data_IF_125257416161
#
_entry.id   IF_125257416161
#
_cell.length_a   1.000
_cell.length_b   1.000
_cell.length_c   1.000
_cell.angle_alpha   90.00
_cell.angle_beta   90.00
_cell.angle_gamma   90.00
#
_symmetry.space_group_name_H-M   'P 1'
#
loop_
_entity.id
_entity.type
_entity.pdbx_description
1 polymer ?
#
# COMPACT_ATOMS: atom_id res chain seq x y z
N UNK A 1 11.66 10.49 9.26
CA UNK A 1 12.77 10.97 8.49
C UNK A 1 13.24 9.45 8.06
N UNK A 2 12.87 8.84 6.60
CA UNK A 2 13.46 7.33 6.45
C UNK A 2 14.05 7.74 5.30
N UNK A 3 15.72 8.42 5.97
CA UNK A 3 16.54 8.39 5.12
C UNK A 3 17.51 7.08 4.78
N UNK A 4 18.04 5.82 5.49
CA UNK A 4 18.75 4.85 5.39
C UNK A 4 18.65 3.62 4.89
N UNK A 5 17.54 3.34 3.94
CA UNK A 5 17.31 2.05 3.79
C UNK A 5 16.63 1.93 2.27
N UNK A 6 16.68 3.02 1.31
CA UNK A 6 16.75 3.42 0.34
C UNK A 6 16.73 3.13 -0.58
N UNK A 7 18.50 2.59 -0.86
CA UNK A 7 19.37 2.80 -2.14
C UNK A 7 19.22 1.57 -2.63
N UNK A 8 18.98 0.38 -2.28
CA UNK A 8 18.82 -0.76 -2.68
C UNK A 8 17.81 -1.62 -3.24
N UNK A 9 16.58 -0.63 -2.94
CA UNK A 9 15.00 -1.15 -3.67
C UNK A 9 14.81 0.06 -4.79
N UNK A 10 15.75 1.27 -5.19
CA UNK A 10 15.67 1.71 -6.35
C UNK A 10 15.49 1.68 -7.56
N UNK A 11 15.72 -0.04 -7.96
CA UNK A 11 15.41 -0.84 -9.46
C UNK A 11 13.93 -1.35 -9.29
N UNK A 12 13.46 -1.35 -8.28
CA UNK A 12 11.97 -2.43 -7.85
C UNK A 12 10.58 -1.10 -8.53
N UNK A 13 10.36 -1.46 -9.52
CA UNK A 13 9.08 -0.41 -10.03
C UNK A 13 8.06 -0.39 -9.70
N UNK A 14 7.40 -1.06 -8.87
CA UNK A 14 6.09 -0.80 -7.84
C UNK A 14 6.66 -0.29 -6.53
N UNK A 15 8.12 0.14 -5.83
CA UNK A 15 8.38 0.53 -5.22
C UNK A 15 8.18 1.95 -5.71
N UNK A 16 9.20 2.19 -6.86
CA UNK A 16 9.09 3.43 -7.25
C UNK A 16 7.94 4.38 -7.57
N UNK A 17 6.94 3.45 -8.02
CA UNK A 17 5.29 4.21 -7.71
C UNK A 17 5.15 4.41 -6.83
N UNK A 18 4.86 3.36 -5.72
CA UNK A 18 4.86 3.69 -4.26
C UNK A 18 5.44 4.96 -4.06
N UNK A 19 6.99 5.31 -3.45
CA UNK A 19 7.04 6.89 -3.56
C UNK A 19 7.42 7.43 -3.95
N UNK A 20 6.80 8.19 -5.37
CA UNK A 20 6.41 9.19 -6.07
C UNK A 20 5.42 9.70 -5.29
N UNK A 21 3.92 8.91 -4.89
CA UNK A 21 2.82 9.32 -3.95
C UNK A 21 3.20 9.67 -2.64
N UNK A 22 4.02 8.68 -2.32
CA UNK A 22 4.34 8.68 -0.45
C UNK A 22 5.13 10.67 -0.48
N UNK A 23 5.92 11.17 -1.44
CA UNK A 23 6.88 12.09 -1.97
C UNK A 23 5.64 13.66 -2.07
N UNK A 24 4.37 12.99 -2.75
CA UNK A 24 3.84 14.31 -3.09
C UNK A 24 2.38 14.07 -2.20
N UNK A 25 1.98 13.13 -1.67
CA UNK A 25 0.68 12.97 -1.32
C UNK A 25 0.52 12.99 0.40
N UNK A 26 -0.39 14.31 1.36
CA UNK A 26 -0.82 14.20 2.13
C UNK A 26 -1.46 12.73 3.01
N UNK A 27 -2.02 12.59 2.03
CA UNK A 27 -3.06 11.26 2.39
C UNK A 27 -2.70 9.57 2.06
N UNK A 28 -1.31 9.80 1.59
CA UNK A 28 -1.24 8.71 1.12
C UNK A 28 0.85 8.53 1.86
N UNK A 29 1.18 7.56 2.80
CA UNK A 29 2.29 7.17 2.95
C UNK A 29 3.09 5.82 3.02
N UNK A 30 4.16 5.66 2.31
CA UNK A 30 4.84 4.23 2.66
C UNK A 30 5.19 4.00 4.34
N UNK A 31 4.98 3.07 5.02
CA UNK A 31 5.20 3.44 6.17
C UNK A 31 6.53 1.86 5.79
N UNK A 32 6.51 1.09 5.89
CA UNK A 32 7.45 -0.56 5.68
C UNK A 32 7.51 -0.97 4.53
N UNK A 33 8.43 -1.96 3.74
CA UNK A 33 8.43 -3.28 2.65
C UNK A 33 8.03 -3.93 3.55
N UNK A 34 7.45 -5.01 3.00
CA UNK A 34 7.30 -6.69 3.20
C UNK A 34 8.18 -7.37 2.57
N UNK A 35 9.20 -8.03 3.82
CA UNK A 35 9.63 -8.70 3.08
C UNK A 35 9.31 -10.40 3.34
N UNK A 36 9.85 -11.34 2.20
CA UNK A 36 9.53 -13.18 2.45
C UNK A 36 10.11 -13.49 3.92
N UNK A 37 9.60 -14.16 4.44
CA UNK A 37 10.15 -14.80 5.66
C UNK A 37 10.83 -16.13 5.54
N UNK A 38 10.61 -16.50 4.31
CA UNK A 38 11.53 -18.00 3.73
C UNK A 38 12.84 -17.59 3.94
N UNK A 39 13.43 -18.67 4.74
CA UNK A 39 15.11 -18.20 4.48
C UNK A 39 15.36 -18.29 3.24
N UNK A 40 14.94 -18.77 1.93
CA UNK A 40 15.66 -18.97 0.88
C UNK A 40 15.42 -18.24 -0.15
N UNK A 41 14.55 -17.13 0.41
CA UNK A 41 14.17 -15.75 0.07
C UNK A 41 13.86 -14.80 0.36
N UNK A 42 14.66 -15.03 1.62
CA UNK A 42 14.56 -13.95 2.44
C UNK A 42 14.23 -11.91 2.58
N UNK A 43 15.46 -11.99 1.43
CA UNK A 43 15.53 -10.66 0.42
C UNK A 43 14.39 -10.08 -0.34
N UNK A 44 13.43 -11.29 -0.88
CA UNK A 44 12.45 -10.89 -1.64
C UNK A 44 11.61 -9.62 -1.14
N UNK A 45 10.96 -8.85 -1.89
CA UNK A 45 9.59 -8.39 -1.24
C UNK A 45 8.26 -8.49 -1.75
N UNK A 46 7.55 -9.14 -0.47
CA UNK A 46 6.15 -9.59 -0.97
C UNK A 46 4.86 -8.79 -1.10
N UNK A 47 4.98 -7.53 -0.40
CA UNK A 47 4.27 -6.36 -0.51
C UNK A 47 4.74 -4.89 0.43
N UNK A 48 4.28 -4.06 0.92
CA UNK A 48 3.97 -2.87 1.68
C UNK A 48 3.06 -2.62 2.51
N UNK A 49 3.44 -1.87 3.06
CA UNK A 49 2.64 -1.41 4.32
C UNK A 49 2.92 0.11 3.73
N UNK A 50 1.70 0.70 3.91
CA UNK A 50 1.35 2.12 3.75
C UNK A 50 0.05 2.70 5.10
N UNK A 51 0.16 3.99 5.30
CA UNK A 51 -0.77 4.78 6.06
C UNK A 51 -1.81 5.41 4.55
N UNK A 52 -3.32 5.47 4.22
CA UNK A 52 -4.03 6.04 3.90
C UNK A 52 -4.83 7.34 4.89
N UNK A 53 -4.97 8.67 4.44
CA UNK A 53 -6.09 9.15 5.40
C UNK A 53 -6.92 9.55 4.78
N UNK A 54 -8.23 8.85 5.42
CA UNK A 54 -9.87 9.62 5.34
C UNK A 54 -10.15 10.33 6.19
N UNK A 55 -10.23 11.76 5.65
CA UNK A 55 -10.47 12.58 6.62
C UNK A 55 -9.52 12.58 7.55
N UNK A 56 -9.45 12.86 8.73
CA UNK A 56 -9.11 12.96 9.95
C UNK A 56 -8.91 11.36 10.21
N UNK A 57 -8.97 10.40 9.82
CA UNK A 57 -8.45 8.68 10.43
C UNK A 57 -7.20 8.84 9.39
N UNK A 58 -6.33 7.98 10.08
CA UNK A 58 -5.28 7.19 9.43
C UNK A 58 -5.49 6.04 9.68
N UNK A 59 -5.59 5.03 8.32
CA UNK A 59 -5.90 3.68 8.21
C UNK A 59 -4.25 3.44 7.58
N UNK A 60 -4.51 1.90 8.37
CA UNK A 60 -3.07 1.06 7.59
C UNK A 60 -3.84 -0.02 6.44
N UNK A 61 -2.82 0.04 5.88
CA UNK A 61 -3.14 -0.59 4.45
C UNK A 61 -1.67 -1.37 3.91
N UNK A 62 -1.91 -2.65 3.71
CA UNK A 62 -1.26 -3.49 3.38
C UNK A 62 -1.30 -3.68 1.37
N UNK A 63 -0.87 -3.73 0.31
CA UNK A 63 -0.04 -4.30 -0.68
C UNK A 63 0.50 -5.45 -0.84
N UNK A 64 0.01 -6.39 -1.27
CA UNK A 64 0.63 -7.74 -1.60
C UNK A 64 0.71 -7.94 -2.85
N UNK A 65 2.02 -8.30 -3.48
CA UNK A 65 2.87 -8.20 -4.88
C UNK A 65 2.12 -9.09 -5.37
N UNK A 66 2.21 -10.81 -4.60
CA UNK A 66 1.85 -11.99 -5.67
C UNK A 66 1.10 -11.54 -6.30
N UNK A 67 -0.31 -11.14 -5.89
CA UNK A 67 -1.95 -11.15 -5.79
C UNK A 67 -2.25 -9.79 -6.14
N UNK A 68 -1.60 -8.84 -6.06
CA UNK A 68 -1.76 -7.11 -6.28
C UNK A 68 -3.05 -6.86 -5.36
N UNK A 69 -3.34 -6.99 -4.41
CA UNK A 69 -4.54 -7.28 -3.56
C UNK A 69 -4.22 -6.21 -2.43
N UNK A 70 -4.95 -5.22 -2.15
CA UNK A 70 -4.93 -4.34 -0.84
C UNK A 70 -5.36 -4.76 -0.10
N UNK A 71 -4.99 -5.01 1.04
CA UNK A 71 -6.11 -5.34 2.61
C UNK A 71 -6.18 -3.94 3.78
N UNK A 72 -6.84 -3.92 4.61
CA UNK A 72 -6.71 -2.71 5.64
C UNK A 72 -5.87 -3.93 6.93
N UNK A 73 -5.28 -3.51 7.19
CA UNK A 73 -4.27 -3.79 8.41
C UNK A 73 -4.32 -3.35 9.91
N UNK A 74 -5.93 -3.06 10.14
CA UNK A 74 -5.84 -2.07 11.38
C UNK A 74 -6.68 -2.71 11.85
N UNK A 75 -6.62 -2.96 13.43
CA UNK A 75 -7.35 -4.06 14.92
C UNK A 75 -8.34 -2.86 15.22
N UNK A 76 -8.96 -1.59 15.24
CA UNK A 76 -9.59 -0.56 15.89
C UNK A 76 -11.14 -0.68 15.19
N UNK A 77 -12.15 -1.51 15.48
CA UNK A 77 -13.13 -1.96 15.75
C UNK A 77 -14.07 -0.57 15.27
N UNK A 78 -13.97 0.42 14.31
CA UNK A 78 -15.38 1.15 13.66
C UNK A 78 -15.40 0.99 12.40
N UNK A 79 -15.91 -0.19 12.32
CA UNK A 79 -16.31 -0.94 10.59
C UNK A 79 -17.29 -0.27 9.71
N UNK A 80 -17.72 0.68 10.48
CA UNK A 80 -19.11 1.62 9.82
C UNK A 80 -18.11 2.87 9.41
N UNK A 81 -17.53 3.26 9.74
CA UNK A 81 -16.35 4.56 8.37
C UNK A 81 -15.89 4.03 7.62
N UNK A 82 -15.29 2.46 7.50
CA UNK A 82 -14.50 1.83 7.10
C UNK A 82 -15.30 1.10 5.87
N UNK A 83 -16.68 0.98 5.71
CA UNK A 83 -17.25 0.46 4.56
C UNK A 83 -16.85 1.00 2.87
N UNK A 84 -16.71 2.32 2.89
CA UNK A 84 -16.31 3.27 1.18
C UNK A 84 -14.87 2.38 1.41
N UNK A 85 -13.90 2.78 2.15
CA UNK A 85 -12.84 2.06 1.58
C UNK A 85 -12.63 0.33 1.60
N UNK A 86 -13.29 -0.17 2.39
CA UNK A 86 -13.58 -2.01 2.01
C UNK A 86 -13.85 -1.67 1.02
N UNK A 87 -15.31 -1.29 0.35
CA UNK A 87 -15.89 -1.51 -1.15
C UNK A 87 -14.51 -1.28 -2.20
N UNK A 88 -14.21 0.09 -1.91
CA UNK A 88 -13.28 0.53 -2.95
C UNK A 88 -12.15 -0.33 -2.95
N UNK A 89 -11.24 -1.02 -1.82
CA UNK A 89 -10.26 -1.61 -2.10
C UNK A 89 -10.70 -3.38 -2.23
N UNK A 90 -11.90 -3.62 -2.05
CA UNK A 90 -12.38 -5.31 -2.84
C UNK A 90 -12.92 -4.78 -3.96
N UNK A 91 -13.22 -3.85 -4.83
CA UNK A 91 -13.36 -3.70 -6.07
C UNK A 91 -11.98 -3.46 -6.83
N UNK A 92 -10.79 -2.93 -6.45
CA UNK A 92 -9.76 -2.82 -7.00
C UNK A 92 -8.81 -4.32 -7.02
N UNK A 93 -9.25 -5.08 -6.01
CA UNK A 93 -8.87 -6.48 -5.90
C UNK A 93 -9.73 -7.26 -6.96
N UNK A 94 -11.08 -6.94 -6.95
CA UNK A 94 -11.37 -7.82 -8.21
C UNK A 94 -10.82 -7.21 -9.39
N UNK A 95 -10.97 -5.88 -10.11
CA UNK A 95 -10.53 -5.32 -10.89
C UNK A 95 -8.77 -5.63 -11.36
N UNK A 96 -8.52 -7.19 -12.16
CA UNK A 96 -7.55 -7.79 -12.12
C UNK A 96 -6.78 -7.08 -13.91
N UNK A 97 -7.18 -5.58 -14.34
CA UNK A 97 -7.04 -5.46 -15.53
C UNK A 97 -6.29 -3.55 -15.00
N UNK A 98 -5.81 -2.98 -13.65
CA UNK A 98 -5.94 -1.90 -13.22
C UNK A 98 -4.31 -1.90 -12.76
N UNK A 99 -3.22 -1.45 -13.08
CA UNK A 99 -1.60 -1.15 -12.90
C UNK A 99 -1.39 -0.96 -11.50
N UNK A 100 -0.86 -0.75 -10.47
CA UNK A 100 -0.37 -0.11 -9.42
C UNK A 100 -0.28 0.99 -9.39
N UNK A 101 0.35 1.88 -10.37
CA UNK A 101 0.20 3.40 -10.45
C UNK A 101 -1.22 4.07 -10.28
N UNK A 102 -2.28 3.09 -11.32
CA UNK A 102 -3.93 3.72 -11.27
C UNK A 102 -4.44 2.87 -10.45
N UNK A 103 -4.26 2.02 -9.46
CA UNK A 103 -5.01 1.71 -8.32
C UNK A 103 -4.41 2.73 -7.31
N UNK A 104 -3.66 3.17 -6.66
CA UNK A 104 -2.62 3.89 -5.93
C UNK A 104 -3.60 5.35 -6.68
N UNK A 105 -3.37 5.71 -7.33
CA UNK A 105 -4.40 6.95 -8.08
C UNK A 105 -5.79 6.95 -7.68
N UNK A 106 -6.19 6.02 -7.90
CA UNK A 106 -7.47 5.60 -6.93
C UNK A 106 -8.13 6.07 -5.70
N UNK A 107 -7.09 4.86 -5.31
CA UNK A 107 -7.47 5.43 -3.49
C UNK A 107 -6.95 6.81 -3.16
N UNK A 108 -6.06 7.67 -3.90
CA UNK A 108 -5.55 9.01 -3.31
C UNK A 108 -6.90 10.06 -3.97
N UNK A 109 -7.54 10.00 -5.26
CA UNK A 109 -8.54 10.17 -5.20
C UNK A 109 -10.29 10.45 -4.74
N UNK A 110 -10.39 9.41 -3.59
CA UNK A 110 -11.04 8.99 -2.75
C UNK A 110 -10.90 9.90 -1.62
#
# INVERSE_FOLDING_TARGET
>A
MFKETNQQYNNNIDYKCLLKYNHYNKHFSIINIIFNKDEQEKDKIVGYDCIYQYENIHIKIEHYLSNQTWKINNQQSNYEKYQNLNILLEDLNYSRYVYLDQQIKIIIKR
#
